data_IF_048646820301
#
_entry.id   IF_048646820301
#
_cell.length_a   1.000
_cell.length_b   1.000
_cell.length_c   1.000
_cell.angle_alpha   90.00
_cell.angle_beta   90.00
_cell.angle_gamma   90.00
#
_symmetry.space_group_name_H-M   'P 1'
#
loop_
_entity.id
_entity.type
_entity.pdbx_description
1 polymer ?
#
# COMPACT_ATOMS: atom_id res chain seq x y z
N UNK A 1 11.20 9.76 -2.42
CA UNK A 1 9.65 9.64 -2.03
C UNK A 1 9.99 8.13 -0.73
N UNK A 2 9.18 8.91 -0.07
CA UNK A 2 8.45 8.29 1.26
C UNK A 2 6.94 7.90 0.47
N UNK A 3 7.72 6.16 -0.05
CA UNK A 3 6.42 5.31 -0.21
C UNK A 3 6.82 3.90 0.74
N UNK A 4 5.49 3.55 1.05
CA UNK A 4 5.30 2.29 2.08
C UNK A 4 5.65 0.89 0.84
N UNK A 5 6.77 0.39 1.46
CA UNK A 5 7.42 -0.99 1.12
C UNK A 5 5.80 -2.35 0.92
N UNK A 6 6.73 -2.88 0.01
CA UNK A 6 5.67 -4.03 0.34
C UNK A 6 5.46 -4.75 1.28
N UNK A 7 4.30 -5.34 1.89
CA UNK A 7 3.49 -5.15 3.41
C UNK A 7 3.60 -4.45 3.96
N UNK A 8 3.86 -3.24 4.25
CA UNK A 8 3.83 -2.21 5.19
C UNK A 8 2.14 -1.91 5.60
N UNK A 9 2.51 -1.57 6.51
CA UNK A 9 1.10 -1.23 7.02
C UNK A 9 0.77 0.20 6.20
N UNK A 10 -0.70 0.57 6.05
CA UNK A 10 -0.97 1.45 4.84
C UNK A 10 -2.41 1.81 5.38
N UNK A 11 -2.67 3.18 4.72
CA UNK A 11 -4.29 3.66 5.41
C UNK A 11 -5.13 3.72 3.65
N UNK A 12 -5.92 2.83 3.62
CA UNK A 12 -6.95 3.03 2.54
C UNK A 12 -7.54 3.78 1.85
N UNK A 13 -7.89 5.20 2.89
CA UNK A 13 -8.18 6.39 2.22
C UNK A 13 -6.95 7.59 1.77
N UNK A 14 -5.79 6.90 2.33
CA UNK A 14 -4.56 7.65 2.44
C UNK A 14 -3.10 6.26 1.77
N UNK A 15 -3.13 5.89 0.35
CA UNK A 15 -2.19 4.85 -0.19
C UNK A 15 -1.41 5.55 -0.30
N UNK A 16 -0.34 5.58 0.81
CA UNK A 16 1.44 6.21 0.00
C UNK A 16 1.84 4.98 -0.40
N UNK A 17 1.36 3.47 -0.92
CA UNK A 17 2.05 2.80 -1.46
C UNK A 17 2.89 3.19 -2.84
N UNK A 18 4.32 2.32 -2.71
CA UNK A 18 4.96 2.70 -3.77
C UNK A 18 4.34 1.88 -5.14
N UNK A 19 4.98 3.14 -6.37
CA UNK A 19 4.44 2.51 -7.56
C UNK A 19 4.47 1.00 -7.63
N UNK A 20 2.88 0.53 -8.45
CA UNK A 20 2.59 -1.07 -8.73
C UNK A 20 2.44 -1.86 -7.64
N UNK A 21 2.45 -1.20 -6.54
CA UNK A 21 1.51 -1.46 -5.37
C UNK A 21 -0.05 -0.81 -4.83
N UNK A 22 -0.20 -1.27 -4.07
CA UNK A 22 -1.71 -0.87 -3.95
C UNK A 22 -2.32 -0.86 -1.96
N UNK A 23 -2.74 -0.10 -1.25
CA UNK A 23 -3.36 -0.59 -0.36
C UNK A 23 -4.42 -1.13 -0.40
N UNK A 24 -4.39 -2.71 0.20
CA UNK A 24 -5.94 -3.39 0.55
C UNK A 24 -6.20 -2.90 1.50
N UNK A 25 -7.45 -2.60 1.40
CA UNK A 25 -8.85 -2.42 2.38
C UNK A 25 -8.73 -3.12 3.42
N UNK A 26 -8.72 -4.40 2.77
CA UNK A 26 -9.23 -5.50 3.73
C UNK A 26 -8.41 -5.56 5.07
N UNK A 27 -6.70 -5.49 4.52
CA UNK A 27 -5.65 -6.02 5.71
C UNK A 27 -5.02 -4.86 6.04
N UNK A 28 -5.05 -3.66 5.24
CA UNK A 28 -4.67 -2.84 5.38
C UNK A 28 -3.06 -2.50 5.70
N UNK A 29 -2.67 -3.08 4.35
CA UNK A 29 -1.05 -3.29 3.86
C UNK A 29 -0.85 -3.44 2.32
N UNK A 30 0.13 -2.87 2.52
CA UNK A 30 0.53 -2.42 0.20
C UNK A 30 0.81 -3.72 0.18
N UNK A 31 0.07 -4.00 -1.12
CA UNK A 31 0.06 -5.41 -2.20
C UNK A 31 0.41 -4.73 -3.17
N UNK A 32 0.85 -5.66 -4.36
CA UNK A 32 1.38 -5.67 -5.45
C UNK A 32 -0.06 -5.71 -6.37
N UNK A 33 -0.36 -4.64 -6.92
CA UNK A 33 -1.49 -4.57 -8.32
C UNK A 33 -0.90 -5.63 -8.98
N UNK A 34 -1.90 -6.60 -8.97
CA UNK A 34 -1.63 -7.79 -10.80
C UNK A 34 -2.16 -6.96 -12.08
#
# INVERSE_FOLDING_TARGET
>A
DDCLGMFSSCDPDNDKCCEGRKCNRKDKWCKYVL
#
